data_IF_177628812218
#
_entry.id   IF_177628812218
#
_cell.length_a   1.000
_cell.length_b   1.000
_cell.length_c   1.000
_cell.angle_alpha   90.00
_cell.angle_beta   90.00
_cell.angle_gamma   90.00
#
_symmetry.space_group_name_H-M   'P 1'
#
loop_
_entity.id
_entity.type
_entity.pdbx_description
1 polymer ?
#
# COMPACT_ATOMS: atom_id res chain seq x y z
N UNK A 1 7.80 -19.85 -0.37
CA UNK A 1 8.70 -18.65 -0.35
C UNK A 1 7.46 -18.15 0.47
N UNK A 2 8.43 -16.90 1.41
CA UNK A 2 7.12 -16.60 2.39
C UNK A 2 7.48 -14.85 1.38
N UNK A 3 6.73 -14.30 1.31
CA UNK A 3 6.73 -12.64 0.50
C UNK A 3 6.49 -11.99 2.00
N UNK A 4 7.59 -11.16 2.42
CA UNK A 4 7.63 -10.24 3.54
C UNK A 4 7.82 -8.97 2.42
N UNK A 5 7.22 -8.14 3.40
CA UNK A 5 7.26 -6.93 2.53
C UNK A 5 7.61 -6.06 3.84
N UNK A 6 8.43 -4.71 3.78
CA UNK A 6 8.78 -3.78 4.57
C UNK A 6 7.98 -2.74 4.20
N UNK A 7 7.63 -1.33 5.44
CA UNK A 7 6.98 -0.27 5.32
C UNK A 7 8.02 0.59 6.43
N UNK A 8 8.87 0.45 6.75
CA UNK A 8 9.59 1.37 7.18
C UNK A 8 9.77 3.08 7.21
N UNK A 9 10.08 3.31 5.80
CA UNK A 9 10.13 5.14 5.88
C UNK A 9 10.12 4.94 3.79
N UNK A 10 10.58 6.97 4.30
CA UNK A 10 10.19 6.72 2.49
C UNK A 10 11.11 6.41 1.42
N UNK A 11 12.34 6.02 2.15
CA UNK A 11 12.92 5.24 1.39
C UNK A 11 13.53 3.86 1.65
N UNK A 12 12.79 3.85 2.54
CA UNK A 12 13.07 1.96 2.20
C UNK A 12 11.58 1.06 2.85
N UNK A 13 10.66 0.79 1.92
CA UNK A 13 9.61 0.41 1.58
C UNK A 13 9.36 -0.45 0.77
N UNK A 14 8.66 -1.36 0.39
CA UNK A 14 8.66 -2.25 -0.81
C UNK A 14 6.79 -2.28 -1.25
N UNK A 15 6.95 -2.64 -2.52
CA UNK A 15 5.33 -2.96 -3.09
C UNK A 15 5.03 -4.10 -3.88
N UNK A 16 4.03 -4.36 -3.91
CA UNK A 16 3.64 -6.04 -4.23
C UNK A 16 4.05 -6.00 -5.53
N UNK A 17 4.37 -6.88 -6.52
CA UNK A 17 3.93 -7.14 -7.79
C UNK A 17 4.04 -8.30 -8.56
N UNK A 18 3.91 -8.53 -9.93
CA UNK A 18 3.91 -10.09 -10.41
C UNK A 18 5.16 -10.58 -10.21
N UNK A 19 5.40 -11.66 -10.41
CA UNK A 19 7.17 -12.38 -10.54
C UNK A 19 7.62 -11.96 -11.66
N UNK A 20 6.82 -11.51 -13.17
CA UNK A 20 6.99 -11.51 -14.28
C UNK A 20 7.51 -12.83 -15.02
N UNK A 21 8.32 -12.96 -16.44
CA UNK A 21 8.55 -11.92 -17.04
C UNK A 21 7.56 -10.22 -17.95
N UNK A 22 6.09 -11.70 -17.64
CA UNK A 22 5.61 -10.64 -18.86
C UNK A 22 4.62 -9.85 -17.74
N UNK A 23 4.31 -8.89 -17.95
CA UNK A 23 3.41 -7.53 -17.44
C UNK A 23 1.69 -8.27 -17.32
N UNK A 24 1.32 -8.25 -15.86
CA UNK A 24 -0.25 -8.63 -15.48
C UNK A 24 -1.62 -7.81 -14.31
N UNK A 25 -1.84 -7.88 -14.65
CA UNK A 25 -2.85 -7.25 -13.77
C UNK A 25 -3.15 -7.21 -12.60
N UNK A 26 -2.72 -6.57 -11.13
CA UNK A 26 -2.35 -6.86 -10.04
C UNK A 26 -3.96 -8.26 -9.53
N UNK A 27 -5.03 -7.57 -10.19
CA UNK A 27 -5.93 -8.85 -9.95
C UNK A 27 -5.78 -9.57 -9.90
N UNK A 28 -5.47 -10.08 -11.21
CA UNK A 28 -4.97 -11.71 -11.78
C UNK A 28 -3.77 -11.98 -10.99
N UNK A 29 -3.13 -11.32 -10.73
CA UNK A 29 -1.70 -12.01 -9.84
C UNK A 29 -2.08 -12.08 -8.17
N UNK A 30 -3.01 -11.79 -8.05
CA UNK A 30 -2.84 -11.53 -6.10
C UNK A 30 -2.53 -12.33 -5.68
N UNK A 31 -2.66 -13.32 -6.25
CA UNK A 31 -1.63 -14.81 -4.85
C UNK A 31 -0.84 -15.23 -5.14
N UNK A 32 -0.12 -14.73 -6.23
CA UNK A 32 1.60 -15.44 -6.77
C UNK A 32 2.34 -13.94 -6.66
N UNK A 33 1.87 -12.15 -6.41
CA UNK A 33 2.52 -11.14 -6.31
C UNK A 33 4.10 -11.62 -5.57
N UNK A 34 4.94 -10.88 -5.72
CA UNK A 34 6.09 -10.64 -4.75
C UNK A 34 6.46 -9.23 -4.16
N UNK A 35 7.65 -9.60 -3.34
CA UNK A 35 7.92 -8.28 -2.88
C UNK A 35 9.18 -7.87 -3.73
N UNK A 36 8.49 -6.10 -3.78
CA UNK A 36 10.07 -5.20 -4.23
C UNK A 36 10.30 -4.07 -3.55
N UNK A 37 10.86 -4.10 -3.01
CA UNK A 37 11.96 -2.74 -2.21
C UNK A 37 12.63 -1.92 -2.56
N UNK A 38 12.71 -0.60 -2.00
CA UNK A 38 13.57 0.41 -2.75
C UNK A 38 14.97 -0.12 -2.04
N UNK A 39 14.96 -1.08 -1.42
CA UNK A 39 16.44 -1.34 -0.70
C UNK A 39 16.64 -2.77 -0.70
N UNK A 40 17.78 -3.25 -1.26
CA UNK A 40 18.86 -4.36 -0.47
C UNK A 40 18.95 -4.85 0.44
N UNK A 41 18.80 -6.40 0.75
CA UNK A 41 19.18 -6.70 2.07
C UNK A 41 17.84 -6.75 2.85
N UNK A 42 16.64 -6.95 2.27
CA UNK A 42 15.33 -7.20 2.63
C UNK A 42 14.80 -8.82 2.20
N UNK A 43 15.31 -9.55 1.26
CA UNK A 43 15.69 -11.14 0.88
C UNK A 43 14.39 -11.13 0.04
N UNK A 44 14.19 -9.83 -0.68
CA UNK A 44 13.24 -9.68 -1.64
C UNK A 44 13.85 -8.92 -3.27
N UNK A 45 13.31 -8.91 -4.02
CA UNK A 45 13.52 -7.94 -5.14
C UNK A 45 13.90 -6.72 -4.80
N UNK A 46 14.93 -5.32 -5.93
CA UNK A 46 14.94 -4.80 -5.75
C UNK A 46 13.87 -3.89 -6.52
N UNK A 47 13.44 -2.48 -6.23
CA UNK A 47 12.48 -2.04 -7.05
C UNK A 47 13.75 -1.33 -8.13
N UNK A 48 13.67 -1.74 -9.89
CA UNK A 48 14.15 -0.86 -10.51
C UNK A 48 14.19 0.73 -10.36
N UNK A 49 15.77 0.98 -10.70
CA UNK A 49 15.88 3.03 -10.44
C UNK A 49 15.14 3.63 -11.89
N UNK A 50 13.98 4.74 -11.37
CA UNK A 50 13.38 5.38 -12.32
C UNK A 50 11.68 4.51 -12.69
N UNK A 51 11.63 4.00 -11.90
CA UNK A 51 9.71 3.13 -11.59
C UNK A 51 9.37 4.14 -10.34
N UNK A 52 9.72 4.69 -9.30
CA UNK A 52 9.08 5.54 -8.20
C UNK A 52 9.50 7.21 -9.25
N UNK A 53 8.07 8.06 -9.26
CA UNK A 53 8.27 9.02 -9.79
C UNK A 53 7.54 9.91 -8.69
N UNK A 54 7.27 9.78 -7.46
CA UNK A 54 6.85 10.09 -6.16
C UNK A 54 6.83 9.21 -5.17
N UNK A 55 7.42 9.93 -4.17
CA UNK A 55 7.23 9.36 -2.89
C UNK A 55 6.43 10.17 -1.72
N UNK A 56 5.14 9.70 -1.09
CA UNK A 56 4.68 10.55 -0.17
C UNK A 56 4.57 9.74 1.05
N UNK A 57 5.77 9.92 2.23
CA UNK A 57 5.75 8.80 3.29
C UNK A 57 5.01 9.75 4.35
N UNK A 58 3.91 9.06 5.35
CA UNK A 58 3.33 10.06 6.54
C UNK A 58 3.68 8.77 7.45
N UNK A 59 3.77 9.15 8.82
CA UNK A 59 3.93 8.48 9.99
C UNK A 59 2.74 9.09 11.14
N UNK A 60 1.95 8.47 11.17
CA UNK A 60 0.93 8.85 11.87
C UNK A 60 1.01 8.40 13.84
N UNK A 61 0.08 8.76 14.87
CA UNK A 61 0.08 7.28 15.78
C UNK A 61 -0.80 6.28 15.81
N UNK A 62 -1.50 6.27 14.24
CA UNK A 62 -2.44 4.46 14.42
C UNK A 62 -1.56 4.33 13.29
N UNK A 63 -0.84 4.93 12.54
CA UNK A 63 -0.47 4.00 11.04
C UNK A 63 0.82 4.35 10.27
N UNK A 64 1.19 3.57 9.55
CA UNK A 64 2.41 4.40 8.66
C UNK A 64 1.86 4.16 7.02
N UNK A 65 2.00 5.26 6.41
CA UNK A 65 1.63 4.99 4.87
C UNK A 65 2.72 5.62 3.85
N UNK A 66 2.48 4.79 2.95
CA UNK A 66 3.42 5.55 1.80
C UNK A 66 2.66 5.33 0.37
N UNK A 67 2.34 6.69 -0.18
CA UNK A 67 1.65 6.79 -1.37
C UNK A 67 2.55 7.55 -2.59
N UNK A 68 2.26 7.56 -3.61
CA UNK A 68 2.94 7.82 -4.74
C UNK A 68 2.45 7.67 -6.04
N UNK A 69 3.24 8.11 -7.07
CA UNK A 69 2.90 7.99 -8.51
C UNK A 69 4.39 6.91 -9.13
N UNK A 70 4.36 6.20 -10.11
CA UNK A 70 5.08 5.12 -10.66
C UNK A 70 4.88 4.84 -12.13
N UNK A 71 6.32 4.70 -12.74
CA UNK A 71 5.79 3.37 -13.81
C UNK A 71 6.30 2.28 -13.44
N UNK A 72 4.98 1.24 -12.81
CA UNK A 72 4.92 -0.17 -12.32
C UNK A 72 4.90 -1.33 -13.52
N UNK A 73 5.20 -0.74 -14.79
CA UNK A 73 5.68 -1.92 -15.98
C UNK A 73 6.96 -2.64 -15.74
N UNK A 74 7.87 -1.87 -14.99
CA UNK A 74 9.69 -2.08 -14.65
C UNK A 74 9.24 -3.13 -13.62
N UNK A 75 8.11 -3.06 -12.95
CA UNK A 75 7.62 -4.35 -11.54
C UNK A 75 6.48 -5.48 -12.23
N UNK A 76 6.40 -5.33 -13.37
CA UNK A 76 5.72 -6.17 -13.92
C UNK A 76 3.82 -5.93 -13.89
N UNK A 77 3.59 -4.96 -13.19
CA UNK A 77 2.26 -4.61 -13.42
C UNK A 77 1.79 -4.08 -14.75
N UNK A 78 0.52 -4.84 -15.37
CA UNK A 78 0.32 -4.34 -16.84
C UNK A 78 -0.83 -3.00 -16.53
N UNK A 79 -0.20 -1.88 -17.22
CA UNK A 79 -1.37 -0.37 -17.54
C UNK A 79 -2.95 -0.80 -17.78
N UNK A 80 -2.56 -2.24 -18.53
CA UNK A 80 -4.03 -2.42 -19.21
C UNK A 80 -4.61 -3.49 -18.30
N UNK A 81 -4.07 -4.10 -17.63
CA UNK A 81 -4.81 -5.03 -16.58
C UNK A 81 -5.60 -5.12 -15.53
N UNK A 82 -5.81 -3.49 -15.20
CA UNK A 82 -6.16 -2.86 -14.36
C UNK A 82 -5.32 -2.98 -13.32
N UNK A 83 -6.09 -2.31 -11.77
CA UNK A 83 -5.26 -2.28 -10.63
C UNK A 83 -5.78 -3.10 -9.55
N UNK A 84 -4.99 -3.69 -8.11
CA UNK A 84 -6.31 -4.14 -7.12
C UNK A 84 -5.55 -4.24 -5.84
N UNK A 85 -6.15 -4.32 -5.13
CA UNK A 85 -6.61 -4.48 -3.58
C UNK A 85 -5.43 -5.49 -3.33
N UNK A 86 -4.62 -5.35 -2.54
CA UNK A 86 -4.18 -6.63 -1.95
C UNK A 86 -4.25 -6.31 -0.02
N UNK A 87 -4.07 -7.40 0.25
CA UNK A 87 -4.46 -7.12 1.92
C UNK A 87 -4.87 -8.64 2.57
N UNK A 88 -4.40 -8.27 3.97
CA UNK A 88 -4.43 -9.63 4.66
C UNK A 88 -5.45 -10.94 4.66
N UNK A 89 -7.03 -10.15 4.13
CA UNK A 89 -8.33 -10.59 4.32
C UNK A 89 -8.81 -10.77 2.74
N UNK A 90 -7.94 -10.92 1.78
CA UNK A 90 -9.06 -11.34 0.92
C UNK A 90 -9.71 -12.53 0.57
N UNK A 91 -10.57 -12.52 -0.33
CA UNK A 91 -11.41 -13.42 -0.61
C UNK A 91 -11.81 -14.99 -0.16
N UNK A 92 -11.06 -15.42 0.23
CA UNK A 92 -10.97 -16.90 0.88
C UNK A 92 -10.20 -16.61 2.33
N UNK A 93 -10.15 -15.78 2.92
CA UNK A 93 -9.73 -15.59 3.96
C UNK A 93 -8.02 -15.77 4.51
N UNK A 94 -7.44 -16.14 3.26
CA UNK A 94 -6.09 -16.63 3.34
C UNK A 94 -4.63 -15.12 2.79
N UNK A 95 -5.53 -13.95 2.61
CA UNK A 95 -4.51 -12.64 2.43
C UNK A 95 -4.41 -12.85 0.94
N UNK A 96 -4.80 -11.81 0.32
CA UNK A 96 -3.92 -11.39 -1.06
C UNK A 96 -2.97 -10.18 -1.14
N UNK A 97 -1.20 -10.96 -1.20
CA UNK A 97 -0.61 -12.49 -1.96
C UNK A 97 -1.30 -13.51 -0.58
N UNK A 98 -1.26 -14.89 -0.69
CA UNK A 98 -1.29 -15.60 0.38
C UNK A 98 -0.03 -16.24 0.81
N UNK A 99 0.01 -15.82 2.48
CA UNK A 99 1.09 -15.86 2.91
C UNK A 99 1.80 -14.40 3.23
N UNK A 100 1.98 -13.49 2.36
CA UNK A 100 1.98 -11.82 2.60
C UNK A 100 2.30 -11.61 3.73
N UNK A 101 3.43 -11.45 4.62
CA UNK A 101 3.46 -10.36 5.74
C UNK A 101 4.45 -9.34 6.07
N UNK A 102 3.56 -8.77 6.36
CA UNK A 102 4.11 -6.85 6.40
C UNK A 102 4.89 -6.05 7.49
N UNK A 103 5.94 -5.85 7.27
CA UNK A 103 6.93 -5.72 8.66
C UNK A 103 7.12 -4.08 8.61
N UNK A 104 6.98 -3.67 10.06
CA UNK A 104 7.70 -2.34 10.30
C UNK A 104 8.81 -2.27 11.63
N UNK A 105 9.48 -0.74 11.54
CA UNK A 105 10.28 -0.30 12.20
C UNK A 105 10.02 0.92 12.61
N UNK A 106 9.06 1.70 12.09
CA UNK A 106 8.59 3.11 12.30
C UNK A 106 8.28 3.28 13.37
N UNK A 107 7.62 2.17 13.96
CA UNK A 107 6.55 2.59 15.72
C UNK A 107 7.58 2.50 16.95
N UNK A 108 9.24 2.59 16.71
CA UNK A 108 9.90 3.10 17.58
C UNK A 108 10.01 1.41 18.17
N UNK A 109 9.22 0.45 18.60
CA UNK A 109 9.61 -0.96 19.39
C UNK A 109 10.65 -2.18 18.44
N UNK A 110 11.40 -1.53 17.89
CA UNK A 110 12.16 -2.60 16.62
C UNK A 110 11.16 -3.15 15.16
N UNK A 111 11.79 -3.99 15.12
CA UNK A 111 11.02 -4.06 13.64
C UNK A 111 10.24 -5.24 14.26
N UNK A 112 8.54 -5.11 14.48
CA UNK A 112 7.23 -5.71 14.29
C UNK A 112 6.67 -6.01 13.15
N UNK A 113 6.21 -7.53 13.75
CA UNK A 113 4.95 -7.42 12.17
C UNK A 113 3.77 -6.78 12.66
N UNK A 114 2.91 -6.54 11.24
CA UNK A 114 1.77 -5.66 11.16
C UNK A 114 0.72 -6.48 10.58
N UNK A 115 -0.23 -6.81 11.20
CA UNK A 115 -1.00 -7.75 10.83
C UNK A 115 -2.19 -7.22 10.11
N UNK A 116 -2.45 -5.82 9.78
CA UNK A 116 -3.58 -4.63 9.32
C UNK A 116 -2.56 -4.20 8.23
N UNK A 117 -3.12 -4.01 7.37
CA UNK A 117 -2.54 -3.46 6.14
C UNK A 117 -3.36 -3.65 5.06
N UNK A 118 -3.26 -1.99 3.91
CA UNK A 118 -3.69 -1.98 2.96
C UNK A 118 -2.90 -1.64 1.58
N UNK A 119 -2.75 -2.26 0.17
CA UNK A 119 -2.17 -1.32 -0.53
C UNK A 119 -3.06 -1.61 -1.75
N UNK A 120 -3.15 -0.69 -2.65
CA UNK A 120 -3.49 -0.16 -3.89
C UNK A 120 -2.58 0.12 -4.52
N UNK A 121 -2.44 -0.67 -6.11
CA UNK A 121 -1.46 -0.21 -7.13
C UNK A 121 -2.20 -0.08 -8.11
N UNK A 122 -1.91 0.63 -9.24
CA UNK A 122 -2.46 0.91 -10.04
C UNK A 122 -3.77 0.34 -10.33
N UNK A 123 -4.71 1.15 -9.64
CA UNK A 123 -5.87 0.87 -9.25
C UNK A 123 -7.00 1.49 -10.75
N UNK A 124 -8.05 0.90 -11.12
CA UNK A 124 -8.73 1.15 -12.35
C UNK A 124 -8.56 3.00 -12.56
N UNK A 125 -8.83 3.18 -11.56
CA UNK A 125 -9.46 4.89 -11.65
C UNK A 125 -8.17 5.98 -11.89
N UNK A 126 -6.90 5.08 -11.14
CA UNK A 126 -5.70 5.58 -11.98
C UNK A 126 -4.07 5.07 -11.80
N UNK A 127 -3.91 4.45 -12.61
CA UNK A 127 -3.08 3.35 -13.65
C UNK A 127 -1.68 3.85 -12.77
N UNK A 128 -1.20 5.15 -12.62
CA UNK A 128 0.33 5.18 -11.99
C UNK A 128 0.35 5.76 -10.69
N UNK A 129 -0.42 5.38 -9.94
CA UNK A 129 -0.82 5.66 -8.38
C UNK A 129 -0.44 4.71 -7.95
N UNK A 130 -0.46 4.23 -6.49
CA UNK A 130 0.45 3.39 -5.65
C UNK A 130 -0.06 4.06 -3.93
N UNK A 131 -0.56 3.10 -3.40
CA UNK A 131 -0.48 3.54 -2.01
C UNK A 131 -0.17 2.50 -1.09
N UNK A 132 0.12 2.25 0.41
CA UNK A 132 0.33 1.18 1.34
C UNK A 132 0.13 1.91 2.07
N UNK A 133 -0.61 1.13 3.34
CA UNK A 133 -0.63 1.59 4.78
C UNK A 133 -0.76 0.17 5.88
N UNK A 134 0.40 0.45 7.01
CA UNK A 134 0.09 -0.50 7.83
C UNK A 134 0.19 -0.16 9.36
N UNK A 135 -1.00 -0.48 9.71
CA UNK A 135 -1.49 0.03 10.88
C UNK A 135 -1.17 -1.33 12.41
N UNK A 136 -0.18 -0.71 13.12
CA UNK A 136 -0.09 -1.46 14.01
C UNK A 136 -1.11 -2.33 14.88
N UNK A 137 -0.75 -3.37 15.59
CA UNK A 137 -1.85 -3.75 16.15
C UNK A 137 -2.32 -3.38 17.84
N UNK A 138 -3.49 -2.82 17.64
CA UNK A 138 -4.37 -2.14 18.62
C UNK A 138 -5.75 -1.93 18.15
N UNK A 139 -6.37 -0.93 19.12
CA UNK A 139 -7.62 -1.40 18.91
C UNK A 139 -8.88 -0.83 17.73
N UNK A 140 -8.01 0.22 17.36
CA UNK A 140 -8.33 0.89 16.07
C UNK A 140 -7.59 0.40 14.56
N UNK A 141 -6.54 -0.60 14.57
CA UNK A 141 -6.04 -0.68 13.80
C UNK A 141 -6.79 -1.56 11.86
N UNK A 142 -7.66 -2.26 12.59
CA UNK A 142 -8.80 -2.40 11.59
C UNK A 142 -9.82 -1.35 10.95
N UNK A 143 -9.69 -0.23 12.05
CA UNK A 143 -11.07 0.69 11.53
C UNK A 143 -9.75 2.34 10.30
N UNK A 144 -8.30 2.10 10.86
CA UNK A 144 -7.84 2.71 10.37
C UNK A 144 -7.00 1.52 8.60
N UNK A 145 -7.14 0.42 8.33
CA UNK A 145 -6.40 -0.20 7.44
C UNK A 145 -7.36 -0.78 7.23
N UNK A 146 -8.89 -0.39 7.13
CA UNK A 146 -10.03 -0.90 6.29
C UNK A 146 -10.08 -1.46 4.95
N UNK A 147 -10.56 -2.63 4.50
CA UNK A 147 -10.09 -3.16 3.18
C UNK A 147 -11.66 -3.84 2.33
N UNK A 148 -12.54 -2.97 2.38
CA UNK A 148 -13.86 -3.07 1.67
C UNK A 148 -14.27 -2.08 1.02
N UNK A 149 -13.36 -1.33 0.31
CA UNK A 149 -13.53 -0.22 -0.84
C UNK A 149 -12.58 -0.27 -2.12
N UNK A 150 -12.18 -1.61 -2.20
CA UNK A 150 -11.39 -2.11 -2.78
C UNK A 150 -10.69 -1.35 -4.61
N UNK A 151 -12.09 -1.22 -4.94
CA UNK A 151 -12.25 -0.18 -6.22
C UNK A 151 -12.50 0.89 -6.22
N UNK A 152 -12.41 1.58 -5.10
CA UNK A 152 -12.45 3.15 -5.00
C UNK A 152 -11.10 3.84 -5.19
N UNK A 153 -10.15 3.17 -4.66
CA UNK A 153 -8.46 3.50 -5.02
C UNK A 153 -7.46 4.44 -3.90
N UNK A 154 -6.66 4.54 -3.89
CA UNK A 154 -5.54 5.50 -2.99
C UNK A 154 -6.43 7.06 -2.62
N UNK A 155 -7.10 7.34 -3.33
CA UNK A 155 -7.33 9.33 -3.16
C UNK A 155 -8.95 8.84 -2.11
N UNK A 156 -9.57 7.64 -2.36
CA UNK A 156 -10.75 7.05 -1.23
C UNK A 156 -10.40 6.51 -0.06
N UNK A 157 -9.23 5.11 -0.29
CA UNK A 157 -8.76 4.77 0.69
C UNK A 157 -7.76 5.02 1.69
N UNK A 158 -6.92 6.00 1.15
CA UNK A 158 -5.78 6.74 1.35
C UNK A 158 -5.30 8.16 1.11
N UNK A 159 -6.58 8.84 1.70
CA UNK A 159 -6.44 9.95 1.05
C UNK A 159 -5.43 11.08 1.58
N UNK A 160 -4.30 11.31 0.74
CA UNK A 160 -3.22 12.56 1.21
C UNK A 160 -3.76 13.59 -0.06
N UNK A 161 -2.31 14.47 0.52
CA UNK A 161 -2.74 15.79 -0.54
C UNK A 161 -2.17 15.16 -1.96
N UNK A 162 -2.34 15.84 -2.89
CA UNK A 162 -2.01 15.21 -4.01
C UNK A 162 -0.76 14.99 -3.93
N UNK A 163 -0.27 14.06 -4.71
CA UNK A 163 1.08 13.43 -5.22
C UNK A 163 1.93 14.47 -6.66
N UNK A 164 3.14 14.93 -5.66
CA UNK A 164 3.36 15.83 -6.96
C UNK A 164 4.90 15.24 -7.62
N UNK A 165 5.12 15.08 -8.75
CA UNK A 165 6.04 14.46 -9.83
C UNK A 165 7.26 14.82 -9.24
N UNK A 166 8.16 14.25 -9.12
CA UNK A 166 9.54 14.51 -8.43
C UNK A 166 9.57 14.56 -6.82
N UNK A 167 8.75 14.83 -6.01
CA UNK A 167 8.57 14.85 -4.61
C UNK A 167 8.94 13.33 -4.29
N UNK A 168 9.85 13.35 -3.49
CA UNK A 168 10.25 12.61 -2.18
C UNK A 168 10.03 12.88 -0.87
N UNK A 169 9.07 13.13 -0.09
CA UNK A 169 9.42 13.73 1.31
C UNK A 169 8.81 12.32 2.33
N UNK A 170 8.67 12.79 3.77
CA UNK A 170 8.41 11.58 4.85
C UNK A 170 8.33 12.94 5.71
N UNK A 171 6.71 13.18 6.31
CA UNK A 171 6.01 13.67 6.80
C UNK A 171 5.57 12.89 8.44
N UNK A 172 5.55 13.58 9.49
CA UNK A 172 4.92 13.32 11.04
C UNK A 172 3.87 13.89 10.55
N UNK A 173 2.15 13.47 10.98
CA UNK A 173 1.15 14.01 10.93
C UNK A 173 0.22 13.70 11.62
N UNK A 174 -0.71 13.97 11.70
CA UNK A 174 -2.38 13.51 12.68
C UNK A 174 -2.80 12.27 12.14
N UNK A 175 -3.62 11.76 12.63
CA UNK A 175 -4.59 10.24 12.17
C UNK A 175 -5.46 11.00 10.84
N UNK A 176 -5.42 10.09 9.82
CA UNK A 176 -6.85 10.60 8.86
C UNK A 176 -7.83 10.06 9.20
N UNK A 177 -9.37 10.89 8.57
CA UNK A 177 -10.24 10.14 9.08
C UNK A 177 -10.00 8.76 8.77
N UNK A 178 -11.39 8.02 9.32
CA UNK A 178 -11.30 6.65 9.02
C UNK A 178 -12.03 6.08 7.82
N UNK A 179 -11.37 4.93 7.17
CA UNK A 179 -11.78 4.51 6.39
C UNK A 179 -13.26 4.30 5.85
N UNK A 180 -13.97 5.40 4.57
CA UNK A 180 -15.53 4.95 4.59
C UNK A 180 -15.89 6.24 5.44
N UNK A 181 -15.30 6.91 6.45
CA UNK A 181 -16.27 8.12 7.07
C UNK A 181 -16.08 9.51 6.74
N UNK A 182 -16.16 9.55 5.38
CA UNK A 182 -15.85 10.63 5.02
C UNK A 182 -16.98 12.32 5.35
N UNK A 183 -16.27 13.08 6.48
CA UNK A 183 -17.14 13.99 6.42
C UNK A 183 -17.11 15.27 5.55
N UNK A 184 -18.50 15.46 4.75
CA UNK A 184 -18.29 16.97 4.09
C UNK A 184 -19.81 17.70 5.02
N UNK A 185 -19.01 18.45 5.24
CA UNK A 185 -19.15 19.69 6.42
C UNK A 185 -19.75 19.18 8.01
N UNK A 186 -19.18 18.53 8.50
CA UNK A 186 -19.48 17.86 9.57
C UNK A 186 -20.51 16.57 9.63
N UNK A 187 -21.16 16.35 8.78
CA UNK A 187 -22.01 15.09 8.57
C UNK A 187 -21.25 13.89 7.65
N UNK A 188 -21.50 12.87 8.46
CA UNK A 188 -20.77 11.40 8.32
C UNK A 188 -22.09 11.06 7.24
N UNK A 189 -21.62 10.77 6.32
CA UNK A 189 -22.55 10.16 5.20
C UNK A 189 -23.13 9.22 5.53
N UNK A 190 -24.05 8.14 6.10
CA UNK A 190 -24.57 6.81 6.37
C UNK A 190 -24.31 5.94 5.33
N UNK A 191 -22.78 4.59 5.42
CA UNK A 191 -23.14 4.09 4.52
C UNK A 191 -24.51 3.18 4.18
N UNK A 192 -25.01 2.81 2.80
CA UNK A 192 -26.19 2.41 2.28
C UNK A 192 -25.60 0.76 2.18
#
# INVERSE_FOLDING_TARGET
MCQNLYLNSATDFCLWGPTGPKPQGIGDAERGVVSYCTKAGRGTRTIPDGTLKSVHFVKTPHYVQVSGTGNFENIFISAQGGGGELDPHGADELGNPIGGLVFSNAFGKGLMQVHEWLTLQNNFMDKETYCLRACPDGDSAYQYCKNIYDELGCNFNMPTTPDQLGVFESCEGDDAQIVGVYTNNGVVPHPQ
#
